data_IF_952743401941
#
_entry.id   IF_952743401941
#
_cell.length_a   1.000
_cell.length_b   1.000
_cell.length_c   1.000
_cell.angle_alpha   90.00
_cell.angle_beta   90.00
_cell.angle_gamma   90.00
#
_symmetry.space_group_name_H-M   'P 1'
#
loop_
_entity.id
_entity.type
_entity.pdbx_description
1 polymer ?
#
# COMPACT_ATOMS: atom_id res chain seq x y z
N UNK A 1 1.58 -18.65 8.04
CA UNK A 1 1.86 -17.60 8.03
C UNK A 1 3.19 -17.48 8.79
N UNK A 2 3.75 -18.04 9.60
CA UNK A 2 5.46 -18.46 10.02
C UNK A 2 6.43 -19.29 8.89
N UNK A 3 5.72 -19.92 8.21
CA UNK A 3 6.69 -20.75 7.13
C UNK A 3 6.81 -19.48 5.90
N UNK A 4 6.31 -18.92 5.78
CA UNK A 4 6.51 -18.45 4.50
C UNK A 4 8.25 -17.15 5.17
N UNK A 5 8.15 -16.92 5.65
CA UNK A 5 9.58 -16.07 6.50
C UNK A 5 10.90 -16.98 6.51
N UNK A 6 10.31 -18.31 6.58
CA UNK A 6 11.56 -19.38 6.64
C UNK A 6 11.95 -19.61 5.01
N UNK A 7 11.18 -19.47 3.81
CA UNK A 7 11.46 -19.92 2.78
C UNK A 7 11.86 -19.09 1.84
N UNK A 8 11.62 -17.60 1.91
CA UNK A 8 12.83 -16.23 1.10
C UNK A 8 13.55 -15.77 2.36
N UNK A 9 14.89 -15.90 2.09
CA UNK A 9 16.06 -15.27 2.49
C UNK A 9 15.77 -14.05 1.85
N UNK A 10 15.89 -13.66 0.87
CA UNK A 10 16.38 -12.58 0.65
C UNK A 10 14.62 -12.35 -0.50
N UNK A 11 14.31 -10.87 -0.11
CA UNK A 11 13.33 -10.05 -0.90
C UNK A 11 13.23 -8.71 -1.58
N UNK A 12 12.57 -9.28 -2.53
CA UNK A 12 12.78 -6.95 -2.85
C UNK A 12 11.17 -6.63 -2.93
N UNK A 13 10.62 -6.22 -1.65
CA UNK A 13 9.07 -5.21 -1.65
C UNK A 13 9.32 -4.23 -2.65
N UNK A 14 8.16 -4.11 -3.55
CA UNK A 14 8.11 -2.85 -4.12
C UNK A 14 8.05 -1.92 -3.39
N UNK A 15 8.47 -0.31 -3.50
CA UNK A 15 8.59 0.42 -2.77
C UNK A 15 8.20 1.92 -3.36
N UNK A 16 6.86 1.93 -4.05
CA UNK A 16 6.62 2.99 -4.59
C UNK A 16 5.93 4.21 -3.37
N UNK A 17 5.56 3.29 -2.27
CA UNK A 17 4.68 4.20 -0.92
C UNK A 17 5.53 3.07 0.06
N UNK A 18 5.56 4.09 0.83
CA UNK A 18 6.54 3.30 2.62
C UNK A 18 5.16 2.09 2.94
N UNK A 19 3.61 2.03 3.06
CA UNK A 19 2.61 1.54 3.17
C UNK A 19 2.33 0.49 1.96
N UNK A 20 2.92 0.80 0.87
CA UNK A 20 3.21 -0.53 0.07
C UNK A 20 4.45 -1.32 0.49
N UNK A 21 4.93 -0.64 1.08
CA UNK A 21 6.33 -2.14 1.93
C UNK A 21 5.39 -2.99 3.39
N UNK A 22 4.45 -1.93 3.96
CA UNK A 22 4.25 -1.93 5.46
C UNK A 22 3.33 -3.40 5.25
N UNK A 23 2.50 -3.34 4.22
CA UNK A 23 1.05 -3.75 3.70
C UNK A 23 1.47 -5.61 3.22
N UNK A 24 3.08 -4.87 2.57
CA UNK A 24 3.60 -6.50 2.09
C UNK A 24 4.05 -7.29 2.76
N UNK A 25 4.66 -6.58 3.71
CA UNK A 25 5.06 -7.20 5.22
C UNK A 25 4.42 -7.95 5.78
N UNK A 26 3.48 -6.90 6.20
CA UNK A 26 2.47 -7.81 6.95
C UNK A 26 1.84 -9.14 6.42
N UNK A 27 1.49 -8.80 5.36
CA UNK A 27 0.77 -10.26 4.17
C UNK A 27 1.71 -10.89 4.29
N UNK A 28 2.76 -11.06 4.08
CA UNK A 28 3.76 -11.99 3.99
C UNK A 28 4.47 -12.68 5.29
N UNK A 29 3.94 -11.75 6.11
CA UNK A 29 4.57 -12.47 7.81
C UNK A 29 6.39 -12.15 7.98
N UNK A 30 6.29 -10.87 7.24
CA UNK A 30 7.38 -11.18 7.39
C UNK A 30 8.16 -9.42 8.28
N UNK A 31 8.99 -9.82 9.28
CA UNK A 31 9.43 -8.86 10.29
C UNK A 31 10.21 -7.64 9.36
N UNK A 32 9.52 -6.54 9.81
CA UNK A 32 9.71 -5.12 9.33
C UNK A 32 11.24 -4.49 9.67
N UNK A 33 11.85 -4.81 10.81
CA UNK A 33 13.18 -4.37 10.72
C UNK A 33 14.32 -5.58 10.22
N UNK A 34 14.01 -6.23 9.36
CA UNK A 34 14.60 -7.05 8.28
C UNK A 34 14.98 -6.59 6.75
N UNK A 35 15.91 -6.46 6.08
CA UNK A 35 15.92 -6.50 4.88
C UNK A 35 15.24 -6.11 3.75
N UNK A 36 14.08 -5.18 3.57
CA UNK A 36 12.80 -5.69 2.95
C UNK A 36 12.95 -5.61 1.27
N UNK A 37 14.45 -5.13 0.87
CA UNK A 37 14.81 -5.05 -0.25
C UNK A 37 16.44 -5.28 -0.21
N UNK A 38 16.59 -5.64 -2.00
CA UNK A 38 17.77 -6.32 -2.44
C UNK A 38 18.61 -4.92 -3.12
N UNK A 39 18.01 -3.96 -3.52
CA UNK A 39 18.03 -3.00 -4.15
C UNK A 39 18.25 -1.45 -3.52
N UNK A 40 17.60 -1.65 -1.67
CA UNK A 40 17.51 -0.40 -1.39
C UNK A 40 16.45 0.46 -1.50
N UNK A 41 15.38 -0.09 -2.34
CA UNK A 41 14.29 0.36 -2.79
C UNK A 41 14.21 1.53 -3.61
N UNK A 42 12.92 1.99 -4.39
CA UNK A 42 12.58 3.08 -5.12
C UNK A 42 13.00 4.16 -4.68
N UNK A 43 13.56 4.46 -3.26
CA UNK A 43 14.09 5.51 -2.59
C UNK A 43 15.59 6.08 -3.76
N UNK A 44 16.46 4.44 -3.58
CA UNK A 44 17.94 4.48 -4.12
C UNK A 44 18.11 3.74 -5.52
N UNK A 45 17.12 2.76 -5.87
CA UNK A 45 17.42 2.48 -7.46
C UNK A 45 16.45 3.72 -8.28
N UNK A 46 15.44 4.20 -7.84
CA UNK A 46 14.79 5.21 -8.60
C UNK A 46 14.01 4.41 -9.20
N UNK A 47 12.81 5.12 -9.93
CA UNK A 47 11.60 4.14 -10.25
C UNK A 47 11.07 4.89 -12.06
N UNK A 48 12.48 4.44 -13.27
CA UNK A 48 12.99 4.87 -14.36
C UNK A 48 11.40 4.15 -15.08
N UNK A 49 10.39 5.03 -15.41
CA UNK A 49 8.85 4.30 -15.48
C UNK A 49 8.91 3.09 -14.72
N UNK A 50 8.04 2.33 -15.51
CA UNK A 50 8.09 0.67 -15.36
C UNK A 50 9.11 -0.17 -15.01
N UNK A 51 10.10 0.28 -14.80
CA UNK A 51 11.71 -0.65 -14.80
C UNK A 51 12.31 -1.04 -13.47
N UNK A 52 11.82 -0.53 -12.52
CA UNK A 52 12.27 -0.89 -11.21
C UNK A 52 12.35 -2.19 -10.93
N UNK A 53 11.32 -2.85 -11.67
CA UNK A 53 11.34 -4.26 -10.81
C UNK A 53 12.40 -5.21 -11.61
N UNK A 54 13.30 -4.51 -13.21
CA UNK A 54 13.87 -5.51 -13.60
C UNK A 54 15.43 -5.14 -13.27
N UNK A 55 15.65 -4.08 -11.86
CA UNK A 55 16.74 -4.18 -11.16
C UNK A 55 16.64 -4.95 -10.33
N UNK A 56 15.72 -5.05 -9.57
CA UNK A 56 15.49 -6.03 -8.12
C UNK A 56 15.49 -7.47 -9.08
N UNK A 57 14.98 -7.94 -9.97
CA UNK A 57 15.47 -8.99 -10.54
C UNK A 57 17.25 -9.05 -10.83
N UNK A 58 17.35 -8.54 -11.60
CA UNK A 58 18.94 -8.83 -11.80
C UNK A 58 19.74 -8.95 -10.88
N UNK A 59 19.20 -7.34 -9.46
CA UNK A 59 20.28 -7.79 -7.99
C UNK A 59 19.84 -9.14 -7.42
N UNK A 60 18.73 -9.24 -7.62
CA UNK A 60 18.65 -11.26 -7.09
C UNK A 60 19.27 -12.10 -7.62
N UNK A 61 19.00 -12.14 -9.01
CA UNK A 61 20.06 -13.17 -9.56
C UNK A 61 21.37 -13.37 -9.63
N UNK A 62 21.83 -12.27 -8.99
CA UNK A 62 23.12 -11.93 -9.17
C UNK A 62 23.33 -12.75 -7.56
N UNK A 63 22.32 -11.88 -6.29
CA UNK A 63 22.80 -12.83 -5.23
C UNK A 63 22.10 -14.41 -5.35
N UNK A 64 21.40 -14.51 -5.71
CA UNK A 64 21.11 -16.11 -6.08
C UNK A 64 22.12 -17.06 -6.32
N UNK A 65 22.86 -16.93 -7.59
CA UNK A 65 24.18 -17.14 -8.14
C UNK A 65 25.24 -17.30 -7.17
N UNK A 66 25.54 -16.80 -5.94
CA UNK A 66 26.36 -16.95 -5.06
C UNK A 66 26.07 -18.37 -3.58
N UNK A 67 24.83 -18.09 -3.72
CA UNK A 67 23.90 -19.39 -2.94
C UNK A 67 23.44 -20.32 -2.92
N UNK A 68 23.48 -21.31 -3.25
CA UNK A 68 22.92 -22.63 -3.83
C UNK A 68 21.65 -22.93 -3.12
N UNK A 69 20.89 -23.27 -3.44
CA UNK A 69 19.50 -23.58 -2.79
C UNK A 69 18.67 -22.21 -2.06
N UNK A 70 19.47 -21.18 -2.55
CA UNK A 70 18.50 -19.79 -2.47
C UNK A 70 17.61 -19.32 -3.13
N UNK A 71 16.44 -18.84 -2.65
CA UNK A 71 14.92 -18.27 -2.75
C UNK A 71 14.88 -17.17 -2.87
N UNK A 72 14.07 -16.34 -3.71
CA UNK A 72 13.85 -14.78 -3.02
C UNK A 72 12.50 -14.93 -3.98
N UNK A 73 12.13 -13.56 -3.25
CA UNK A 73 10.53 -12.99 -3.53
C UNK A 73 10.75 -11.50 -4.26
N UNK A 74 10.17 -11.59 -5.51
CA UNK A 74 10.09 -9.92 -5.70
C UNK A 74 8.76 -10.16 -6.13
N UNK A 75 8.24 -8.66 -6.03
CA UNK A 75 7.19 -8.04 -5.94
C UNK A 75 7.03 -7.14 -6.82
N UNK A 76 5.93 -6.91 -7.39
CA UNK A 76 5.30 -5.39 -8.43
C UNK A 76 4.38 -5.00 -8.13
N UNK A 77 4.20 -3.38 -8.10
CA UNK A 77 3.09 -3.05 -7.87
C UNK A 77 2.75 -1.70 -9.09
N UNK A 78 1.55 -1.77 -9.47
CA UNK A 78 1.02 -0.64 -10.31
C UNK A 78 -0.85 -0.21 -10.13
N UNK A 79 -0.67 0.94 -10.67
CA UNK A 79 -1.33 1.79 -10.39
C UNK A 79 -1.54 2.25 -9.16
N UNK A 80 -2.18 2.93 -8.25
CA UNK A 80 -2.50 3.03 -6.87
C UNK A 80 -2.78 2.23 -6.18
N UNK A 81 -1.64 0.99 -5.81
CA UNK A 81 -1.32 -0.06 -5.08
C UNK A 81 -2.66 -1.45 -5.01
N UNK A 82 -3.11 -1.20 -6.87
CA UNK A 82 -4.42 -1.96 -7.33
C UNK A 82 -4.11 -3.10 -8.18
N UNK A 83 -2.82 -3.20 -9.00
CA UNK A 83 -2.49 -4.21 -9.75
C UNK A 83 -0.83 -4.71 -8.76
N UNK A 84 -1.37 -6.38 -8.77
CA UNK A 84 0.19 -6.62 -7.75
C UNK A 84 0.73 -7.79 -8.77
N UNK A 85 1.79 -8.04 -8.97
CA UNK A 85 2.25 -9.51 -9.33
C UNK A 85 3.52 -9.73 -8.37
N UNK A 86 3.62 -11.24 -8.28
CA UNK A 86 4.78 -11.54 -7.16
C UNK A 86 5.55 -12.58 -8.40
N UNK A 87 7.05 -12.49 -8.41
CA UNK A 87 7.58 -13.69 -8.56
C UNK A 87 8.67 -14.52 -7.57
N UNK A 88 8.77 -15.65 -7.76
CA UNK A 88 10.04 -16.67 -7.05
C UNK A 88 11.10 -16.60 -7.62
N UNK A 89 12.27 -16.65 -7.32
CA UNK A 89 13.63 -16.86 -7.73
C UNK A 89 14.83 -17.85 -7.55
N UNK A 90 14.97 -18.86 -7.96
CA UNK A 90 15.87 -19.63 -7.59
C UNK A 90 16.97 -19.83 -7.77
N UNK A 91 17.92 -20.54 -6.69
CA UNK A 91 19.42 -20.29 -7.71
C UNK A 91 19.48 -22.05 -8.14
N UNK A 92 18.12 -22.47 -7.93
CA UNK A 92 18.33 -23.72 -8.97
C UNK A 92 17.05 -24.07 -9.34
N UNK A 93 17.01 -24.87 -10.75
CA UNK A 93 15.57 -25.77 -11.32
C UNK A 93 14.98 -25.38 -10.71
N UNK A 94 13.41 -25.60 -10.85
CA UNK A 94 12.15 -25.68 -9.90
C UNK A 94 11.90 -27.35 -10.53
N UNK A 95 11.62 -28.06 -9.41
CA UNK A 95 10.93 -29.17 -9.28
C UNK A 95 9.51 -29.96 -10.39
N UNK A 96 9.22 -28.40 -10.84
CA UNK A 96 8.23 -28.11 -11.23
C UNK A 96 7.76 -27.45 -12.66
N UNK A 97 6.67 -27.52 -13.58
CA UNK A 97 6.83 -26.51 -14.73
C UNK A 97 6.77 -25.05 -14.01
N UNK A 98 7.23 -24.05 -15.07
CA UNK A 98 6.74 -22.87 -14.99
C UNK A 98 4.82 -22.51 -14.62
N UNK A 99 4.45 -22.03 -13.63
CA UNK A 99 3.09 -21.61 -13.29
C UNK A 99 3.25 -20.39 -13.10
N UNK A 100 1.80 -19.77 -14.10
CA UNK A 100 1.35 -18.35 -14.11
C UNK A 100 0.28 -18.75 -13.21
N UNK A 101 -0.06 -18.14 -12.51
CA UNK A 101 -1.41 -18.36 -11.96
C UNK A 101 -2.51 -16.61 -11.59
N UNK A 102 -3.18 -16.76 -12.20
CA UNK A 102 -3.96 -15.52 -12.22
C UNK A 102 -5.69 -15.97 -10.78
N UNK A 103 -4.97 -14.94 -9.87
CA UNK A 103 -5.65 -15.53 -8.59
C UNK A 103 -7.01 -14.24 -8.19
N UNK A 104 -7.21 -13.16 -9.28
CA UNK A 104 -8.11 -12.05 -9.12
C UNK A 104 -9.24 -12.82 -8.84
N UNK A 105 -9.98 -13.97 -9.42
CA UNK A 105 -11.53 -13.95 -8.98
C UNK A 105 -11.61 -14.95 -7.79
N UNK A 106 -9.93 -15.27 -7.00
CA UNK A 106 -10.28 -15.41 -5.65
C UNK A 106 -10.18 -13.84 -4.75
N UNK A 107 -9.28 -12.58 -5.48
CA UNK A 107 -9.26 -12.11 -4.66
C UNK A 107 -10.61 -11.18 -4.50
N UNK A 108 -11.45 -11.06 -6.47
CA UNK A 108 -13.25 -10.65 -6.13
C UNK A 108 -13.90 -11.45 -5.54
N UNK A 109 -14.02 -12.53 -5.03
CA UNK A 109 -14.67 -13.41 -3.99
C UNK A 109 -14.15 -12.63 -2.38
N UNK A 110 -13.23 -12.18 -2.07
CA UNK A 110 -13.32 -11.78 -0.96
C UNK A 110 -14.18 -10.89 -0.50
N UNK A 111 -14.64 -10.11 0.47
CA UNK A 111 -15.47 -9.22 1.16
C UNK A 111 -14.89 -7.56 0.79
N UNK A 112 -15.84 -6.98 0.10
CA UNK A 112 -15.28 -5.97 -0.52
C UNK A 112 -16.67 -4.64 0.24
N UNK A 113 -16.09 -3.59 0.82
CA UNK A 113 -16.45 -2.43 1.71
C UNK A 113 -17.69 -1.50 0.67
N UNK A 114 -18.63 -1.46 0.56
CA UNK A 114 -19.14 -0.35 -0.13
C UNK A 114 -18.90 1.17 -0.23
N UNK A 115 -18.92 1.30 -1.27
CA UNK A 115 -18.07 2.72 -1.70
C UNK A 115 -19.68 3.87 -1.69
N UNK A 116 -19.91 4.99 -1.34
CA UNK A 116 -20.77 5.63 -1.47
C UNK A 116 -20.03 6.67 -1.81
N UNK A 117 -20.98 7.02 -3.20
CA UNK A 117 -20.26 8.70 -4.12
C UNK A 117 -21.02 9.78 -3.65
N UNK A 118 -22.06 9.52 -2.86
CA UNK A 118 -22.58 10.89 -1.66
C UNK A 118 -23.21 10.25 -0.61
N UNK A 119 -23.19 11.11 0.29
CA UNK A 119 -23.39 10.51 1.36
C UNK A 119 -23.41 11.95 2.44
N UNK A 120 -24.91 12.33 3.19
CA UNK A 120 -24.74 13.25 4.50
C UNK A 120 -25.02 12.29 5.43
N UNK A 121 -24.44 12.72 6.75
CA UNK A 121 -24.70 12.36 7.90
C UNK A 121 -23.79 12.13 8.58
N UNK A 122 -23.84 11.39 10.12
CA UNK A 122 -22.41 11.11 10.73
C UNK A 122 -21.88 10.30 10.39
N UNK A 123 -20.61 10.34 10.40
CA UNK A 123 -19.46 9.51 9.91
C UNK A 123 -17.84 9.51 11.07
N UNK A 124 -16.98 8.49 10.97
CA UNK A 124 -15.96 8.62 11.47
C UNK A 124 -14.99 8.70 10.38
N UNK A 125 -13.83 9.33 10.13
CA UNK A 125 -12.42 9.80 9.75
C UNK A 125 -11.85 8.06 9.81
N UNK A 126 -11.51 7.39 8.66
CA UNK A 126 -10.45 6.29 8.67
C UNK A 126 -9.16 6.67 8.02
N UNK A 127 -9.21 7.62 7.34
CA UNK A 127 -7.96 8.32 6.91
C UNK A 127 -8.17 9.68 6.17
N UNK A 128 -6.78 10.61 6.17
CA UNK A 128 -6.82 11.68 5.60
C UNK A 128 -5.76 12.47 5.10
N UNK A 129 -5.67 13.54 4.29
CA UNK A 129 -4.67 13.88 3.89
C UNK A 129 -4.60 15.24 3.70
N UNK A 130 -3.93 16.39 3.77
CA UNK A 130 -3.82 17.59 3.25
C UNK A 130 -2.90 18.19 2.57
N UNK A 131 -3.66 18.52 1.15
CA UNK A 131 -2.86 18.82 -0.52
C UNK A 131 -2.45 20.83 0.13
N UNK A 132 -1.03 20.47 -0.47
CA UNK A 132 -0.37 21.83 -0.53
C UNK A 132 -0.25 22.45 -1.75
N UNK A 133 -0.97 23.72 -2.08
CA UNK A 133 -0.17 24.44 -3.34
C UNK A 133 0.48 25.46 -2.57
N UNK A 134 1.81 25.23 -3.33
CA UNK A 134 3.21 25.65 -2.69
C UNK A 134 3.51 25.25 -0.81
N UNK A 135 3.59 26.34 -0.60
CA UNK A 135 3.81 25.95 1.05
C UNK A 135 2.26 26.21 1.35
N UNK A 136 1.21 26.41 1.23
CA UNK A 136 0.17 26.82 1.79
C UNK A 136 -0.94 25.21 1.96
N UNK A 137 -1.53 25.20 2.23
CA UNK A 137 -2.23 23.89 2.97
C UNK A 137 -3.89 24.45 1.59
N UNK A 138 -3.57 23.62 0.95
CA UNK A 138 -5.18 23.81 -0.21
C UNK A 138 -6.44 23.15 0.03
N UNK A 139 -6.30 21.90 0.22
CA UNK A 139 -7.49 20.95 0.27
C UNK A 139 -7.01 19.31 1.32
N UNK A 140 -7.83 19.37 1.94
CA UNK A 140 -7.98 18.28 3.11
C UNK A 140 -8.70 17.67 2.09
N UNK A 141 -8.32 16.19 1.94
CA UNK A 141 -9.23 14.90 1.43
C UNK A 141 -9.03 13.71 2.60
N UNK A 142 -10.48 13.39 2.92
CA UNK A 142 -10.75 12.80 4.05
C UNK A 142 -12.10 11.43 3.88
N UNK A 143 -11.39 10.59 4.18
CA UNK A 143 -12.04 8.95 3.57
C UNK A 143 -12.74 9.06 4.85
N UNK A 144 -14.17 8.43 5.08
CA UNK A 144 -15.16 8.51 6.02
C UNK A 144 -15.68 7.12 5.98
N UNK A 145 -16.09 6.31 7.69
CA UNK A 145 -16.61 5.47 7.53
C UNK A 145 -18.20 5.43 7.98
N UNK A 146 -19.30 5.37 7.48
CA UNK A 146 -20.59 5.41 7.88
C UNK A 146 -21.07 4.39 8.90
N UNK A 147 -22.00 4.34 9.65
CA UNK A 147 -22.12 3.79 10.59
C UNK A 147 -23.10 2.29 10.14
N UNK A 148 -22.97 2.12 8.71
CA UNK A 148 -22.98 1.19 8.24
C UNK A 148 -21.89 0.14 7.68
N UNK A 149 -20.65 0.57 8.17
CA UNK A 149 -19.52 0.31 7.46
C UNK A 149 -19.37 0.82 6.23
N UNK A 150 -19.91 1.39 5.23
CA UNK A 150 -19.54 1.91 4.03
C UNK A 150 -18.42 2.94 4.07
N UNK A 151 -18.25 3.16 3.14
CA UNK A 151 -16.70 4.43 2.56
C UNK A 151 -17.01 5.56 2.19
N UNK A 152 -17.27 6.37 2.47
CA UNK A 152 -17.55 7.79 1.23
C UNK A 152 -16.01 8.82 1.47
N UNK A 153 -15.97 9.44 0.81
CA UNK A 153 -15.06 10.83 0.82
C UNK A 153 -15.75 12.49 0.58
N UNK A 154 -15.05 12.83 1.33
CA UNK A 154 -15.30 14.38 1.96
C UNK A 154 -14.04 15.17 1.27
N UNK A 155 -14.21 16.42 1.14
CA UNK A 155 -13.26 17.86 0.95
C UNK A 155 -13.49 18.62 2.31
N UNK A 156 -12.21 19.38 2.47
CA UNK A 156 -12.72 20.53 3.32
C UNK A 156 -11.51 21.68 2.81
N UNK A 157 -11.90 22.87 2.53
CA UNK A 157 -11.31 24.00 2.88
C UNK A 157 -11.03 24.89 3.59
N UNK A 158 -11.70 24.23 4.39
CA UNK A 158 -11.59 24.96 6.26
C UNK A 158 -9.97 25.14 6.26
N UNK A 159 -9.45 26.31 6.28
CA UNK A 159 -8.04 26.42 7.42
C UNK A 159 -7.89 25.76 8.71
N UNK A 160 -8.95 26.12 9.58
CA UNK A 160 -8.36 25.67 10.63
C UNK A 160 -8.75 24.34 10.81
N UNK A 161 -9.13 23.57 9.97
CA UNK A 161 -9.81 21.76 10.54
C UNK A 161 -8.20 21.86 9.74
N UNK A 162 -7.84 21.95 8.45
CA UNK A 162 -6.71 21.65 7.29
C UNK A 162 -5.13 21.94 8.37
N UNK A 163 -5.00 22.81 9.37
CA UNK A 163 -4.13 23.28 10.02
C UNK A 163 -4.12 22.01 11.40
N UNK A 164 -5.17 21.44 11.80
CA UNK A 164 -5.11 20.63 12.60
C UNK A 164 -5.28 19.78 12.43
N UNK A 165 -5.01 19.22 11.42
CA UNK A 165 -4.85 17.99 10.43
C UNK A 165 -3.37 17.75 10.48
N UNK A 166 -2.60 18.95 10.53
CA UNK A 166 -1.27 19.12 9.97
C UNK A 166 -0.81 18.58 11.47
N UNK A 167 -1.11 18.97 12.49
CA UNK A 167 -0.33 18.91 13.82
C UNK A 167 -1.50 17.72 14.76
N UNK A 168 -2.33 17.18 14.41
CA UNK A 168 -3.23 16.48 15.54
C UNK A 168 -3.74 15.16 14.69
N UNK A 169 -4.04 13.88 15.26
CA UNK A 169 -4.40 12.67 15.12
C UNK A 169 -5.69 13.03 14.92
N UNK A 170 -6.64 12.42 13.37
CA UNK A 170 -7.74 12.97 13.03
C UNK A 170 -8.47 11.57 12.41
N UNK A 171 -7.85 10.12 12.44
CA UNK A 171 -8.40 8.67 12.07
C UNK A 171 -9.15 8.73 13.59
N UNK A 172 -10.43 8.34 13.43
CA UNK A 172 -11.43 7.78 14.55
C UNK A 172 -12.11 8.98 15.10
N UNK A 173 -11.91 9.70 14.67
CA UNK A 173 -12.83 11.28 15.07
C UNK A 173 -14.11 11.54 14.46
N UNK A 174 -14.87 11.40 15.18
CA UNK A 174 -16.48 11.75 14.74
C UNK A 174 -16.53 12.48 13.73
N UNK A 175 -17.31 13.31 12.90
CA UNK A 175 -17.71 14.25 12.05
C UNK A 175 -19.24 13.72 11.12
N UNK A 176 -19.68 15.27 11.29
CA UNK A 176 -21.09 15.20 10.36
C UNK A 176 -20.29 15.91 8.79
N UNK A 177 -21.02 15.16 7.91
CA UNK A 177 -21.02 15.48 6.72
C UNK A 177 -22.15 15.86 6.12
N UNK A 178 -22.37 17.02 5.46
CA UNK A 178 -23.16 17.81 5.12
C UNK A 178 -23.42 17.77 3.29
N UNK A 179 -22.25 17.62 2.71
CA UNK A 179 -22.30 17.41 1.52
C UNK A 179 -20.68 17.17 1.09
N UNK A 180 -20.19 16.85 -0.08
CA UNK A 180 -19.33 16.75 -1.00
C UNK A 180 -18.33 17.45 -0.19
N UNK A 181 -18.50 18.54 -0.20
CA UNK A 181 -17.22 19.87 0.06
C UNK A 181 -17.36 20.22 1.87
N UNK A 182 -18.36 19.70 2.67
CA UNK A 182 -18.67 20.01 3.79
C UNK A 182 -18.34 19.29 4.99
N UNK A 183 -17.70 19.06 5.45
CA UNK A 183 -16.99 18.62 6.70
C UNK A 183 -16.77 19.12 8.05
N UNK A 184 -17.79 19.09 8.97
CA UNK A 184 -18.10 19.48 10.36
C UNK A 184 -17.09 18.25 11.12
N UNK A 185 -16.05 18.55 12.13
CA UNK A 185 -15.54 17.63 13.32
C UNK A 185 -16.49 17.68 14.43
N UNK A 186 -16.96 17.01 14.71
CA UNK A 186 -18.01 16.31 16.26
C UNK A 186 -17.14 16.38 17.71
N UNK A 187 -17.43 17.17 18.38
CA UNK A 187 -16.78 17.19 19.85
C UNK A 187 -16.93 15.67 20.49
#
# INVERSE_FOLDING_TARGET
SSAASDVYKRQDLYSCFPSAVQIAAEEYGLDENRDLTVTGGLTFGGGPLNNYVMHSIARTVELLREKKGARALITANGGNLYKHAHGIYGSEPPNRDFSNENVQAEIDALPSRECLSEFAGDATIESYTVMFNGDEPAIGHVACRTANDARTWVNTADPDIMNAMLVEEFCSRPVRIKGPDQLTVLR
#
